data_IF_502164342269
#
_entry.id   IF_502164342269
#
_cell.length_a   1.000
_cell.length_b   1.000
_cell.length_c   1.000
_cell.angle_alpha   90.00
_cell.angle_beta   90.00
_cell.angle_gamma   90.00
#
_symmetry.space_group_name_H-M   'P 1'
#
loop_
_entity.id
_entity.type
_entity.pdbx_description
1 polymer ?
#
# COMPACT_ATOMS: atom_id res chain seq x y z
N UNK A 1 6.61 20.87 11.62
CA UNK A 1 6.88 19.93 10.29
C UNK A 1 6.94 18.82 10.86
N UNK A 2 5.47 18.00 11.11
CA UNK A 2 5.17 16.90 10.99
C UNK A 2 5.49 15.69 10.08
N UNK A 3 6.63 14.95 10.71
CA UNK A 3 6.76 13.80 10.02
C UNK A 3 5.39 12.99 9.67
N UNK A 4 5.58 12.35 8.35
CA UNK A 4 4.36 11.50 7.74
C UNK A 4 4.95 10.21 8.51
N UNK A 5 4.30 9.92 9.23
CA UNK A 5 4.17 8.97 10.56
C UNK A 5 3.99 7.69 9.54
N UNK A 6 4.75 6.62 8.84
CA UNK A 6 4.88 5.84 7.79
C UNK A 6 5.01 4.54 8.49
N UNK A 7 3.90 3.66 8.77
CA UNK A 7 4.09 2.22 8.56
C UNK A 7 4.41 1.41 7.75
N UNK A 8 5.11 0.39 7.73
CA UNK A 8 5.33 -0.55 7.03
C UNK A 8 5.02 -1.93 7.51
N UNK A 9 4.12 -2.89 6.78
CA UNK A 9 4.18 -4.48 6.67
C UNK A 9 4.62 -4.92 5.55
N UNK A 10 5.11 -6.03 6.17
CA UNK A 10 5.98 -7.04 4.87
C UNK A 10 4.80 -8.06 5.17
N UNK A 11 4.81 -9.01 4.02
CA UNK A 11 4.54 -10.19 3.87
C UNK A 11 5.57 -11.17 3.28
N UNK A 12 6.07 -12.38 4.48
CA UNK A 12 6.89 -12.64 4.09
C UNK A 12 6.74 -14.08 3.34
N UNK A 13 4.83 -14.68 2.97
CA UNK A 13 4.37 -16.03 2.90
C UNK A 13 3.20 -15.63 2.70
N UNK A 14 2.32 -16.46 1.84
CA UNK A 14 0.73 -16.15 1.83
C UNK A 14 0.71 -17.75 2.56
N UNK A 15 -0.53 -17.31 3.39
CA UNK A 15 -1.29 -18.56 3.87
C UNK A 15 -2.57 -18.08 4.49
N UNK A 16 -3.64 -19.29 4.92
CA UNK A 16 -5.01 -19.04 4.73
C UNK A 16 -5.26 -17.72 5.71
N UNK A 17 -4.74 -17.04 6.97
CA UNK A 17 -4.77 -16.50 7.59
C UNK A 17 -4.25 -15.19 7.16
N UNK A 18 -3.48 -15.13 6.14
CA UNK A 18 -2.38 -13.46 5.90
C UNK A 18 -3.61 -12.47 5.39
N UNK A 19 -4.53 -12.70 4.67
CA UNK A 19 -5.51 -11.50 4.66
C UNK A 19 -6.47 -11.01 5.78
N UNK A 20 -7.31 -12.16 6.13
CA UNK A 20 -7.56 -11.26 7.88
C UNK A 20 -6.71 -10.89 9.21
N UNK A 21 -5.55 -11.36 9.01
CA UNK A 21 -4.40 -10.85 9.79
C UNK A 21 -3.95 -9.58 9.56
N UNK A 22 -3.72 -9.26 8.08
CA UNK A 22 -3.76 -7.87 7.24
C UNK A 22 -4.66 -6.91 7.90
N UNK A 23 -5.50 -7.35 7.64
CA UNK A 23 -7.02 -6.42 7.31
C UNK A 23 -7.16 -6.25 9.39
N UNK A 24 -6.65 -6.98 10.21
CA UNK A 24 -6.40 -7.17 11.53
C UNK A 24 -5.33 -5.67 12.23
N UNK A 25 -4.42 -5.72 11.29
CA UNK A 25 -3.24 -4.75 11.36
C UNK A 25 -3.40 -3.64 10.88
N UNK A 26 -4.15 -3.20 9.36
CA UNK A 26 -4.35 -1.87 8.91
C UNK A 26 -5.42 -1.32 9.97
N UNK A 27 -6.59 -1.90 10.24
CA UNK A 27 -7.41 -1.42 11.59
C UNK A 27 -7.07 -1.36 12.76
N UNK A 28 -5.33 -1.63 13.07
CA UNK A 28 -4.68 -1.26 13.80
C UNK A 28 -3.83 0.08 14.06
N UNK A 29 -3.42 0.26 12.77
CA UNK A 29 -2.86 1.29 12.38
C UNK A 29 -3.25 2.26 12.52
N UNK A 30 -4.98 2.30 11.67
CA UNK A 30 -5.52 3.40 11.36
C UNK A 30 -5.82 3.87 12.54
N UNK A 31 -5.64 3.00 14.21
CA UNK A 31 -6.40 3.81 15.64
C UNK A 31 -4.92 4.30 15.90
N UNK A 32 -3.88 3.98 15.64
CA UNK A 32 -2.78 4.16 15.56
C UNK A 32 -2.23 5.45 15.04
N UNK A 33 -3.15 6.10 14.16
CA UNK A 33 -2.81 7.57 13.41
C UNK A 33 -1.82 7.37 12.97
N UNK A 34 -1.58 6.33 11.72
CA UNK A 34 -0.12 6.42 11.11
C UNK A 34 -0.66 7.25 9.31
N UNK A 35 -0.08 7.72 9.44
CA UNK A 35 -0.47 8.93 7.34
C UNK A 35 -0.33 8.12 6.87
N UNK A 36 0.54 6.69 6.62
CA UNK A 36 0.77 6.35 5.36
C UNK A 36 0.94 4.77 5.54
N UNK A 37 0.79 3.77 5.11
CA UNK A 37 0.85 2.11 5.50
C UNK A 37 1.45 1.51 4.42
N UNK A 38 2.79 1.56 4.24
CA UNK A 38 3.50 0.75 3.01
C UNK A 38 3.13 -0.68 3.12
N UNK A 39 2.34 -1.64 2.22
CA UNK A 39 2.89 -3.20 1.96
C UNK A 39 3.49 -3.48 0.92
N UNK A 40 4.44 -4.32 1.55
CA UNK A 40 5.23 -4.99 0.87
C UNK A 40 4.83 -6.98 0.71
N UNK A 41 4.70 -7.14 -0.75
CA UNK A 41 4.44 -8.20 -0.63
C UNK A 41 5.00 -9.08 -1.66
N UNK A 42 6.06 -10.74 -1.74
CA UNK A 42 6.93 -11.08 -2.43
C UNK A 42 6.36 -11.14 -4.13
N UNK A 43 7.26 -10.33 -5.06
CA UNK A 43 7.06 -10.22 -6.44
C UNK A 43 7.08 -11.47 -7.02
N UNK A 44 8.05 -12.33 -6.70
CA UNK A 44 7.78 -14.22 -7.64
C UNK A 44 6.88 -15.14 -7.17
N UNK A 45 6.33 -14.62 -6.21
CA UNK A 45 5.29 -15.76 -5.39
C UNK A 45 3.90 -15.39 -6.33
N UNK A 46 3.56 -16.29 -6.96
CA UNK A 46 2.38 -16.44 -7.58
C UNK A 46 0.99 -16.26 -6.69
N UNK A 47 0.89 -16.06 -5.59
CA UNK A 47 -0.13 -15.94 -4.48
C UNK A 47 -0.24 -14.72 -4.37
N UNK A 48 1.22 -14.06 -4.74
CA UNK A 48 1.01 -12.01 -4.59
C UNK A 48 -0.20 -11.65 -5.60
N UNK A 49 0.08 -12.40 -7.17
CA UNK A 49 -0.88 -11.94 -7.88
C UNK A 49 -2.29 -12.41 -7.42
N UNK A 50 -2.58 -13.51 -7.05
CA UNK A 50 -4.32 -13.93 -6.66
C UNK A 50 -4.66 -12.72 -5.92
N UNK A 51 -3.47 -12.40 -4.93
CA UNK A 51 -4.04 -11.68 -3.63
C UNK A 51 -3.86 -10.13 -4.24
N UNK A 52 -3.96 -9.63 -5.14
CA UNK A 52 -3.99 -8.41 -5.77
C UNK A 52 -5.00 -7.40 -5.36
N UNK A 53 -6.37 -8.44 -5.59
CA UNK A 53 -7.11 -7.70 -5.94
C UNK A 53 -7.86 -7.64 -4.38
N UNK A 54 -7.62 -8.58 -3.49
CA UNK A 54 -8.07 -8.63 -2.58
C UNK A 54 -7.42 -7.55 -0.98
N UNK A 55 -6.22 -7.22 -1.35
CA UNK A 55 -5.38 -5.99 -0.97
C UNK A 55 -5.68 -4.75 -1.29
N UNK A 56 -5.85 -4.81 -2.86
CA UNK A 56 -6.58 -3.27 -3.34
C UNK A 56 -8.02 -3.30 -2.94
N UNK A 57 -9.03 -4.16 -2.53
CA UNK A 57 -10.36 -3.87 -1.64
C UNK A 57 -9.49 -3.63 -0.12
N UNK A 58 -8.68 -4.17 0.37
CA UNK A 58 -8.30 -3.48 1.34
C UNK A 58 -8.43 -1.80 1.48
N UNK A 59 -7.99 -0.83 0.59
CA UNK A 59 -7.60 -0.25 0.00
C UNK A 59 -6.21 0.21 0.14
N UNK A 60 -5.35 -0.77 -0.40
CA UNK A 60 -4.34 -0.02 -0.69
C UNK A 60 -4.15 0.22 -2.46
N UNK A 61 -3.00 0.43 -3.05
CA UNK A 61 -3.10 1.06 -3.86
C UNK A 61 -1.66 0.55 -4.40
N UNK A 62 -1.30 0.17 -5.48
CA UNK A 62 -0.10 -0.78 -6.32
C UNK A 62 0.61 0.49 -6.67
N UNK A 63 1.86 0.73 -6.23
CA UNK A 63 2.87 1.92 -5.85
C UNK A 63 4.22 1.72 -6.53
N UNK A 64 4.73 0.70 -6.89
CA UNK A 64 5.75 0.22 -7.81
C UNK A 64 6.06 -1.30 -7.27
N UNK A 65 8.02 -1.54 -7.68
CA UNK A 65 8.60 -2.47 -6.97
C UNK A 65 9.62 -1.77 -6.02
N UNK A 66 10.11 -2.91 -5.19
CA UNK A 66 10.95 -2.53 -4.54
C UNK A 66 12.06 -3.46 -4.92
N UNK A 67 12.90 -3.35 -5.55
CA UNK A 67 14.31 -4.60 -5.86
C UNK A 67 14.66 -4.83 -4.69
N UNK A 68 15.27 -6.18 -4.94
CA UNK A 68 15.87 -6.70 -3.80
C UNK A 68 17.66 -6.45 -4.41
N UNK A 69 18.25 -7.48 -3.45
CA UNK A 69 19.79 -8.07 -3.92
C UNK A 69 19.62 -8.93 -4.64
N UNK A 70 18.97 -10.06 -4.87
CA UNK A 70 18.20 -10.90 -5.84
C UNK A 70 16.89 -11.35 -6.14
N UNK A 71 16.62 -11.56 -7.48
CA UNK A 71 14.94 -11.22 -8.17
C UNK A 71 14.23 -12.25 -6.76
N UNK A 72 14.74 -12.90 -5.98
CA UNK A 72 13.76 -13.40 -5.24
C UNK A 72 13.16 -12.68 -4.19
N UNK A 73 14.20 -11.76 -3.80
CA UNK A 73 13.97 -10.44 -2.53
C UNK A 73 13.16 -8.99 -3.50
N UNK A 74 12.75 -9.27 -4.39
CA UNK A 74 11.77 -8.13 -5.49
C UNK A 74 10.66 -8.62 -4.70
N UNK A 75 9.91 -6.77 -4.46
CA UNK A 75 9.10 -7.25 -3.92
C UNK A 75 7.67 -5.77 -4.52
N UNK A 76 6.62 -5.79 -4.46
CA UNK A 76 5.45 -5.25 -5.04
C UNK A 76 5.04 -4.45 -3.66
N UNK A 77 5.28 -2.94 -3.43
CA UNK A 77 4.78 -2.49 -3.24
C UNK A 77 3.33 -1.72 -3.12
N UNK A 78 2.68 -1.44 -2.37
CA UNK A 78 1.38 -0.71 -2.22
C UNK A 78 1.34 0.22 -1.19
N UNK A 79 0.73 0.78 -1.53
CA UNK A 79 0.45 2.21 -0.57
C UNK A 79 -1.48 2.49 0.60
N UNK A 80 -1.90 2.37 1.61
CA UNK A 80 -2.43 3.03 1.77
C UNK A 80 -2.57 4.51 2.59
N UNK A 81 -2.60 5.46 2.01
CA UNK A 81 -3.18 6.95 2.85
C UNK A 81 -3.97 7.05 3.61
N UNK A 82 -4.17 6.92 5.06
CA UNK A 82 -5.06 6.92 5.72
C UNK A 82 -5.20 8.14 6.45
N UNK A 83 -4.35 9.75 6.23
CA UNK A 83 -4.45 11.24 6.74
C UNK A 83 -5.30 11.65 5.98
N UNK A 84 -6.58 11.99 6.26
CA UNK A 84 -7.84 12.77 5.88
C UNK A 84 -7.25 14.17 4.62
N UNK A 85 -5.83 14.77 5.75
CA UNK A 85 -5.61 15.92 5.38
C UNK A 85 -3.97 15.90 4.44
N UNK A 86 -3.87 14.56 3.41
CA UNK A 86 -2.95 14.48 2.39
C UNK A 86 -3.17 15.41 1.10
N UNK A 87 -2.38 16.23 1.14
CA UNK A 87 -2.15 16.83 -0.10
C UNK A 87 -1.66 16.27 -1.47
N UNK A 88 -2.80 15.65 -2.14
CA UNK A 88 -2.76 14.71 -3.42
C UNK A 88 -1.82 15.57 -4.04
N UNK A 89 -2.21 17.04 -4.77
CA UNK A 89 -1.72 18.14 -5.30
C UNK A 89 -0.33 18.53 -5.39
N UNK A 90 0.09 18.42 -3.90
CA UNK A 90 1.33 18.99 -3.98
C UNK A 90 2.62 18.66 -4.62
N UNK A 91 2.98 17.08 -5.08
CA UNK A 91 3.58 16.59 -6.20
C UNK A 91 3.35 16.95 -7.30
N UNK A 92 4.41 17.94 -8.17
CA UNK A 92 4.13 17.84 -9.41
C UNK A 92 4.74 16.48 -10.50
N UNK A 93 3.42 16.29 -10.54
CA UNK A 93 3.59 14.62 -11.62
C UNK A 93 3.69 15.15 -13.28
N UNK A 94 4.81 14.75 -13.47
CA UNK A 94 5.26 14.38 -15.19
C UNK A 94 4.67 13.26 -15.56
N UNK A 95 4.83 12.44 -15.12
CA UNK A 95 4.63 10.98 -16.13
C UNK A 95 2.65 10.81 -15.80
N UNK A 96 2.82 10.21 -16.70
CA UNK A 96 1.22 9.21 -17.15
C UNK A 96 0.66 8.62 -15.70
N UNK A 97 1.85 7.30 -15.49
CA UNK A 97 1.32 6.60 -14.89
C UNK A 97 1.41 7.28 -13.03
N UNK A 98 2.71 8.36 -12.47
CA UNK A 98 2.07 8.84 -11.70
C UNK A 98 0.80 9.37 -11.42
N UNK A 99 0.48 10.39 -12.45
CA UNK A 99 -1.01 10.75 -13.01
C UNK A 99 -2.18 9.80 -12.49
N UNK A 100 -2.07 8.34 -13.04
CA UNK A 100 -2.58 7.30 -12.45
C UNK A 100 -2.94 7.42 -11.30
N UNK A 101 -1.81 6.84 -10.44
CA UNK A 101 -1.40 6.26 -9.50
C UNK A 101 -1.86 7.39 -8.57
N UNK A 102 -2.07 9.06 -8.89
CA UNK A 102 -2.69 9.93 -7.92
C UNK A 102 -4.16 9.85 -8.03
N UNK A 103 -4.79 9.83 -9.27
CA UNK A 103 -6.36 9.46 -9.27
C UNK A 103 -6.25 8.43 -8.32
N UNK A 104 -6.02 7.19 -8.28
CA UNK A 104 -6.51 5.45 -7.61
C UNK A 104 -6.39 6.61 -6.29
N UNK A 105 -5.01 6.63 -5.52
CA UNK A 105 -5.07 7.13 -4.27
C UNK A 105 -6.37 8.06 -3.91
N UNK A 106 -6.54 8.81 -4.96
CA UNK A 106 -8.07 10.11 -4.51
C UNK A 106 -9.25 9.14 -4.32
N UNK A 107 -10.01 8.47 -5.60
CA UNK A 107 -10.51 7.41 -5.52
C UNK A 107 -10.41 6.55 -4.32
N UNK A 108 -9.34 6.07 -3.86
CA UNK A 108 -9.55 5.37 -2.56
C UNK A 108 -9.75 5.96 -1.45
N UNK A 109 -9.30 7.30 -1.20
CA UNK A 109 -9.24 8.18 -0.07
C UNK A 109 -10.59 8.20 0.15
N UNK A 110 -11.46 8.78 -0.87
CA UNK A 110 -12.94 8.90 -1.13
C UNK A 110 -13.85 8.20 -0.55
N UNK A 111 -13.53 7.02 -0.44
CA UNK A 111 -14.20 5.57 -0.32
C UNK A 111 -13.94 4.76 1.02
N UNK A 112 -12.89 5.40 1.49
CA UNK A 112 -12.34 5.39 2.88
C UNK A 112 -12.55 5.91 4.05
N UNK A 113 -13.40 7.46 3.28
CA UNK A 113 -13.54 8.18 4.87
C UNK A 113 -15.35 8.28 4.80
#
# INVERSE_FOLDING_TARGET
MGGLELAQLRVDGWGEDTLPTLRARLAQLRRERMAVIELQVPLLDPASARMATAIEALGFVFSGVSPGVTPAQDRLVYNHVADPGFDYDAPNIHSELGQRLRAQMRAQAAASA
#
